data_IF_137237399824
#
_entry.id   IF_137237399824
#
_cell.length_a   1.000
_cell.length_b   1.000
_cell.length_c   1.000
_cell.angle_alpha   90.00
_cell.angle_beta   90.00
_cell.angle_gamma   90.00
#
_symmetry.space_group_name_H-M   'P 1'
#
loop_
_entity.id
_entity.type
_entity.pdbx_description
1 polymer ?
#
# COMPACT_ATOMS: atom_id res chain seq x y z
N UNK A 1 22.89 -2.74 17.55
CA UNK A 1 23.19 -1.37 16.90
C UNK A 1 23.05 -1.76 15.56
N UNK A 2 23.60 -2.49 14.44
CA UNK A 2 23.06 -2.63 13.43
C UNK A 2 21.88 -3.35 12.99
N UNK A 3 20.78 -3.86 13.95
CA UNK A 3 20.06 -5.10 13.30
C UNK A 3 18.72 -3.85 13.71
N UNK A 4 18.35 -2.42 14.55
CA UNK A 4 17.78 -1.41 14.96
C UNK A 4 17.92 -0.92 13.48
N UNK A 5 19.02 -0.39 13.14
CA UNK A 5 19.17 0.56 11.58
C UNK A 5 18.75 -0.44 10.78
N UNK A 6 19.03 -1.78 10.28
CA UNK A 6 18.45 -1.98 9.20
C UNK A 6 16.98 -2.34 9.40
N UNK A 7 16.47 -2.81 10.37
CA UNK A 7 14.82 -2.49 10.05
C UNK A 7 14.15 -1.65 9.93
N UNK A 8 14.92 -0.05 10.50
CA UNK A 8 14.73 0.80 10.19
C UNK A 8 14.74 1.46 8.47
N UNK A 9 15.62 0.51 8.15
CA UNK A 9 15.93 0.85 6.56
C UNK A 9 14.98 0.29 5.62
N UNK A 10 14.59 -0.82 6.42
CA UNK A 10 13.41 -1.30 5.66
C UNK A 10 11.92 -1.14 5.76
N UNK A 11 11.66 -0.56 6.92
CA UNK A 11 10.53 0.59 7.40
C UNK A 11 10.47 1.49 6.34
N UNK A 12 11.89 2.68 6.23
CA UNK A 12 11.67 3.70 5.12
C UNK A 12 11.68 3.45 4.15
N UNK A 13 12.01 2.26 3.36
CA UNK A 13 12.01 1.76 2.00
C UNK A 13 10.24 0.99 1.80
N UNK A 14 10.00 0.44 2.59
CA UNK A 14 8.52 0.00 2.49
C UNK A 14 7.47 0.81 2.77
N UNK A 15 7.81 2.24 3.81
CA UNK A 15 6.95 3.43 3.43
C UNK A 15 7.55 3.68 2.46
N UNK A 16 8.68 4.10 1.62
CA UNK A 16 8.58 5.43 0.18
C UNK A 16 8.07 4.32 -0.59
N UNK A 17 8.13 3.01 -0.36
CA UNK A 17 7.82 2.55 -2.04
C UNK A 17 6.09 2.15 -2.01
N UNK A 18 5.52 2.66 -0.93
CA UNK A 18 3.92 2.60 -0.78
C UNK A 18 4.12 4.34 -1.39
N UNK A 19 4.57 4.74 -0.94
CA UNK A 19 4.60 6.33 -1.29
C UNK A 19 4.54 6.32 -3.46
N UNK A 20 3.94 7.34 -3.98
CA UNK A 20 4.57 7.26 -5.76
C UNK A 20 6.21 7.22 -5.92
N UNK A 21 6.83 6.81 -4.86
CA UNK A 21 8.37 6.75 -5.56
C UNK A 21 8.39 5.49 -5.65
N UNK A 22 8.85 5.10 -6.75
CA UNK A 22 9.60 3.61 -7.43
C UNK A 22 10.61 3.22 -6.33
N UNK A 23 10.12 2.94 -5.72
CA UNK A 23 11.35 1.72 -4.34
C UNK A 23 10.52 1.16 -4.47
N UNK A 24 11.39 -0.37 -4.96
CA UNK A 24 11.22 -1.55 -4.30
C UNK A 24 11.07 -2.15 -3.10
N UNK A 25 10.71 -1.95 -2.30
CA UNK A 25 10.66 -2.42 -0.78
C UNK A 25 10.53 -4.24 -0.37
N UNK A 26 10.10 -4.76 -1.07
CA UNK A 26 10.49 -6.44 -1.90
C UNK A 26 11.78 -7.10 -2.16
N UNK A 27 12.71 -6.54 -2.93
CA UNK A 27 13.99 -6.94 -2.92
C UNK A 27 14.94 -6.56 -1.99
N UNK A 28 14.57 -5.66 -0.83
CA UNK A 28 15.21 -5.37 0.27
C UNK A 28 15.18 -6.45 1.07
N UNK A 29 13.51 -7.01 2.01
CA UNK A 29 12.98 -8.01 2.12
C UNK A 29 13.54 -9.19 1.62
N UNK A 30 13.44 -9.28 0.59
CA UNK A 30 13.99 -10.94 0.06
C UNK A 30 15.48 -10.76 0.59
N UNK A 31 16.34 -10.14 0.25
CA UNK A 31 17.34 -9.96 0.56
C UNK A 31 18.03 -9.95 2.31
N UNK A 32 17.24 -9.23 2.59
CA UNK A 32 17.10 -9.49 4.47
C UNK A 32 16.41 -11.42 4.96
N UNK A 33 15.81 -11.48 4.44
CA UNK A 33 15.20 -13.01 4.38
C UNK A 33 16.34 -14.15 4.03
N UNK A 34 17.12 -14.14 3.16
CA UNK A 34 18.00 -14.79 2.43
C UNK A 34 19.61 -14.79 3.18
N UNK A 35 19.18 -13.90 4.07
CA UNK A 35 20.54 -13.18 5.39
C UNK A 35 20.62 -14.35 6.42
N UNK A 36 19.33 -14.79 6.65
CA UNK A 36 18.75 -15.64 7.87
C UNK A 36 18.80 -15.55 8.92
N UNK A 37 19.46 -13.97 9.31
CA UNK A 37 19.86 -12.95 10.08
C UNK A 37 19.09 -12.47 11.62
N UNK A 38 17.70 -12.26 10.54
CA UNK A 38 16.44 -11.72 11.50
C UNK A 38 15.17 -12.66 11.27
N UNK A 39 14.67 -12.39 12.30
CA UNK A 39 13.28 -13.29 12.19
C UNK A 39 12.09 -12.81 11.07
N UNK A 40 11.85 -13.74 10.62
CA UNK A 40 10.70 -13.55 9.53
C UNK A 40 9.67 -12.92 9.86
N UNK A 41 8.73 -13.42 11.03
CA UNK A 41 8.26 -12.50 11.48
C UNK A 41 8.31 -11.34 11.70
N UNK A 42 9.49 -10.72 12.07
CA UNK A 42 9.66 -8.91 12.50
C UNK A 42 9.92 -8.70 11.08
N UNK A 43 10.28 -8.86 10.27
CA UNK A 43 10.90 -8.39 8.98
C UNK A 43 9.22 -8.53 8.11
N UNK A 44 8.06 -9.56 8.04
CA UNK A 44 7.04 -9.05 7.80
C UNK A 44 6.18 -8.36 8.71
N UNK A 45 6.05 -8.07 9.67
CA UNK A 45 5.64 -7.02 10.01
C UNK A 45 5.73 -5.79 10.16
N UNK A 46 7.47 -5.54 10.07
CA UNK A 46 7.76 -4.23 9.55
C UNK A 46 7.79 -3.72 8.52
N UNK A 47 7.79 -4.45 7.60
CA UNK A 47 7.38 -4.09 5.90
C UNK A 47 6.11 -3.29 5.45
N UNK A 48 5.30 -4.57 6.48
CA UNK A 48 3.50 -4.06 6.16
C UNK A 48 3.07 -3.41 6.61
N UNK A 49 3.82 -3.22 7.78
CA UNK A 49 3.58 -1.43 8.86
C UNK A 49 4.07 -0.52 7.69
N UNK A 50 5.24 -0.09 7.67
CA UNK A 50 5.59 1.07 6.21
C UNK A 50 4.95 0.87 5.34
N UNK A 51 4.71 -0.13 5.01
CA UNK A 51 3.85 -0.07 3.78
C UNK A 51 2.28 0.30 3.66
N UNK A 52 1.74 -0.29 4.68
CA UNK A 52 0.36 0.34 5.30
C UNK A 52 0.32 1.78 5.42
N UNK A 53 1.86 2.40 6.21
CA UNK A 53 1.43 3.66 6.40
C UNK A 53 1.63 4.41 5.61
N UNK A 54 2.61 3.85 4.60
CA UNK A 54 2.95 4.96 3.09
C UNK A 54 1.59 5.13 2.23
N UNK A 55 0.44 4.01 2.44
CA UNK A 55 -0.82 4.00 1.65
C UNK A 55 -1.30 4.87 2.53
N UNK A 56 -1.69 4.81 3.67
CA UNK A 56 -2.21 5.87 4.30
C UNK A 56 -2.17 7.22 3.91
N UNK A 57 -0.77 7.38 3.72
CA UNK A 57 -0.50 8.99 3.41
C UNK A 57 -1.00 9.31 1.82
N UNK A 58 -0.68 8.46 0.59
CA UNK A 58 -1.58 8.23 -0.05
C UNK A 58 -3.14 8.50 -0.28
N UNK A 59 -3.60 7.41 0.58
CA UNK A 59 -4.91 7.98 0.95
C UNK A 59 -5.82 9.64 1.25
N UNK A 60 -4.91 9.73 2.14
CA UNK A 60 -5.08 11.11 2.64
C UNK A 60 -4.48 12.21 1.58
N UNK A 61 -3.77 11.90 0.51
CA UNK A 61 -3.30 12.87 -0.20
C UNK A 61 -4.33 13.29 -1.21
N UNK A 62 -5.16 11.84 -1.66
CA UNK A 62 -6.32 11.40 -2.21
C UNK A 62 -7.02 12.33 -1.92
N UNK A 63 -7.70 11.87 -0.22
CA UNK A 63 -8.84 12.78 0.42
C UNK A 63 -8.79 14.07 0.24
N UNK A 64 -7.16 15.02 0.22
CA UNK A 64 -7.70 16.10 0.46
C UNK A 64 -7.42 16.82 -0.98
N UNK A 65 -6.82 16.25 -2.19
CA UNK A 65 -7.40 16.16 -3.38
C UNK A 65 -8.37 16.62 -4.00
N UNK A 66 -9.47 15.75 -3.58
CA UNK A 66 -10.82 15.38 -3.53
C UNK A 66 -11.70 16.98 -3.12
N UNK A 67 -11.08 17.45 -1.73
CA UNK A 67 -11.59 18.72 -1.62
C UNK A 67 -11.39 19.98 -2.61
N UNK A 68 -10.35 19.49 -3.29
CA UNK A 68 -10.31 20.62 -4.90
C UNK A 68 -10.71 20.03 -5.86
N UNK A 69 -12.13 19.04 -5.96
CA UNK A 69 -12.95 18.79 -6.79
C UNK A 69 -13.03 19.96 -7.81
N UNK A 70 -13.65 21.13 -7.47
CA UNK A 70 -14.40 22.55 -7.83
C UNK A 70 -12.96 23.09 -8.30
N UNK A 71 -11.82 22.63 -8.32
CA UNK A 71 -10.92 24.20 -8.90
C UNK A 71 -11.00 23.58 -10.72
N UNK A 72 -10.65 24.68 -11.56
CA UNK A 72 -10.81 24.17 -12.81
C UNK A 72 -9.12 23.74 -13.11
N UNK A 73 -8.10 23.18 -12.57
CA UNK A 73 -6.62 21.86 -12.88
C UNK A 73 -7.20 20.81 -12.87
N UNK A 74 -8.40 20.31 -11.69
CA UNK A 74 -8.51 19.10 -11.17
C UNK A 74 -8.79 18.40 -12.67
N UNK A 75 -8.41 16.72 -12.57
CA UNK A 75 -8.29 16.21 -14.22
C UNK A 75 -9.74 15.36 -13.99
N UNK A 76 -10.66 15.55 -13.41
CA UNK A 76 -11.91 15.06 -13.38
C UNK A 76 -12.53 15.61 -13.11
N UNK A 77 -14.33 15.55 -14.03
CA UNK A 77 -15.42 16.45 -13.98
C UNK A 77 -16.01 15.79 -12.85
N UNK A 78 -16.89 16.81 -11.88
CA UNK A 78 -17.55 15.96 -11.07
C UNK A 78 -18.65 15.54 -11.19
N UNK A 79 -19.58 15.84 -12.52
CA UNK A 79 -20.55 14.56 -12.87
C UNK A 79 -19.56 12.81 -13.01
N UNK A 80 -18.97 12.88 -13.34
CA UNK A 80 -17.80 11.88 -13.75
C UNK A 80 -17.42 10.74 -12.07
N UNK A 81 -17.00 12.00 -11.35
CA UNK A 81 -16.75 11.68 -9.96
C UNK A 81 -18.00 11.09 -9.45
N UNK A 82 -18.72 11.87 -9.14
CA UNK A 82 -19.90 11.45 -8.68
C UNK A 82 -20.58 10.06 -9.09
N UNK A 83 -20.85 9.85 -10.27
CA UNK A 83 -21.08 8.15 -10.86
C UNK A 83 -19.82 7.13 -10.57
N UNK A 84 -18.52 7.68 -10.42
CA UNK A 84 -17.46 6.74 -10.22
C UNK A 84 -17.60 6.51 -8.45
N UNK A 85 -17.99 7.85 -7.93
CA UNK A 85 -18.47 7.63 -6.54
C UNK A 85 -19.38 6.24 -5.95
N UNK A 86 -20.79 6.67 -6.94
CA UNK A 86 -21.77 5.85 -6.52
C UNK A 86 -21.25 4.37 -6.88
N UNK A 87 -20.31 4.01 -8.18
CA UNK A 87 -20.44 2.72 -8.34
C UNK A 87 -18.99 2.49 -7.20
N UNK A 88 -18.34 3.06 -7.13
CA UNK A 88 -17.31 2.49 -5.88
C UNK A 88 -18.04 2.21 -4.66
N UNK A 89 -18.69 2.72 -4.05
CA UNK A 89 -20.19 2.83 -3.14
C UNK A 89 -20.31 1.50 -3.17
N UNK A 90 -21.16 0.91 -4.42
CA UNK A 90 -21.16 -0.53 -4.31
C UNK A 90 -20.14 -1.45 -4.72
N UNK A 91 -18.89 -1.67 -5.35
CA UNK A 91 -17.96 -2.63 -5.81
C UNK A 91 -16.66 -1.73 -5.48
N UNK A 92 -16.35 -1.14 -4.61
CA UNK A 92 -14.87 -0.12 -4.70
C UNK A 92 -14.36 -1.20 -3.36
N UNK A 93 -14.68 -1.54 -2.53
CA UNK A 93 -14.83 -2.63 -2.30
C UNK A 93 -13.48 -4.00 -2.38
N UNK A 94 -14.29 -4.04 -3.30
CA UNK A 94 -13.26 -5.13 -4.64
C UNK A 94 -11.97 -4.70 -5.54
N UNK A 95 -11.95 -3.51 -5.69
CA UNK A 95 -11.19 -2.53 -6.13
C UNK A 95 -9.75 -2.58 -5.12
N UNK A 96 -10.17 -2.16 -4.11
CA UNK A 96 -8.61 -2.04 -2.76
C UNK A 96 -8.47 -3.71 -2.66
N UNK A 97 -8.70 -4.54 -3.17
CA UNK A 97 -8.37 -5.99 -2.86
C UNK A 97 -7.04 -5.89 -3.98
N UNK A 98 -7.57 -5.11 -5.42
CA UNK A 98 -6.16 -5.12 -6.57
C UNK A 98 -5.44 -4.45 -6.41
N UNK A 99 -5.21 -3.75 -4.93
CA UNK A 99 -3.80 -2.47 -4.37
C UNK A 99 -2.76 -3.87 -4.17
N UNK A 100 -2.90 -5.26 -3.94
CA UNK A 100 -1.99 -6.19 -4.14
C UNK A 100 -1.18 -6.11 -5.00
N UNK A 101 -1.63 -5.99 -6.46
CA UNK A 101 -0.76 -5.60 -7.76
C UNK A 101 0.59 -4.83 -7.40
N UNK A 102 1.47 -5.35 -7.48
CA UNK A 102 2.98 -4.34 -7.59
C UNK A 102 2.88 -3.26 -8.64
N UNK A 103 3.30 -2.07 -8.15
CA UNK A 103 3.33 -0.75 -9.49
C UNK A 103 1.90 -0.46 -9.35
N UNK A 104 0.84 -0.77 -9.91
CA UNK A 104 -0.69 -0.18 -9.87
C UNK A 104 -1.22 -0.08 -8.18
N UNK A 105 -0.72 -0.84 -7.01
CA UNK A 105 -1.36 -0.82 -5.98
C UNK A 105 -1.41 0.73 -5.33
N UNK A 106 -0.84 1.44 -5.80
CA UNK A 106 -0.05 2.90 -4.82
C UNK A 106 -1.24 4.32 -4.90
N UNK A 107 -1.20 3.68 -6.64
CA UNK A 107 -2.15 4.59 -7.42
C UNK A 107 -3.83 4.06 -7.16
N UNK A 108 -3.94 3.06 -6.30
CA UNK A 108 -5.38 2.17 -6.58
C UNK A 108 -5.82 3.13 -4.71
N UNK A 109 -4.57 3.19 -3.93
CA UNK A 109 -5.13 3.57 -2.97
C UNK A 109 -5.06 4.63 -2.49
N UNK A 110 -4.35 6.11 -3.62
CA UNK A 110 -4.71 7.20 -3.89
C UNK A 110 -6.15 7.71 -4.22
N UNK A 111 -6.46 6.80 -5.38
CA UNK A 111 -8.02 7.16 -5.94
C UNK A 111 -8.77 6.39 -4.81
N UNK A 112 -8.82 5.65 -4.28
CA UNK A 112 -9.15 5.58 -3.12
C UNK A 112 -9.74 6.31 -1.86
N UNK A 113 -8.48 7.25 -1.71
CA UNK A 113 -8.98 8.96 -1.39
C UNK A 113 -9.66 9.73 -1.87
N UNK A 114 -9.65 9.66 -3.01
CA UNK A 114 -10.52 10.39 -3.61
C UNK A 114 -12.07 9.89 -3.53
N UNK A 115 -12.06 8.55 -3.89
CA UNK A 115 -13.32 8.13 -3.60
C UNK A 115 -14.00 8.15 -2.43
N UNK A 116 -13.44 8.65 -1.01
CA UNK A 116 -13.37 9.14 0.08
C UNK A 116 -14.00 7.69 0.81
N UNK A 117 -13.08 6.71 0.81
CA UNK A 117 -13.59 5.33 0.99
C UNK A 117 -12.91 5.53 2.61
N UNK A 118 -13.94 5.06 3.61
CA UNK A 118 -13.69 5.29 5.11
C UNK A 118 -12.69 4.63 5.16
N UNK A 119 -11.46 5.21 6.03
CA UNK A 119 -10.33 4.79 6.63
C UNK A 119 -10.29 3.32 7.38
N UNK A 120 -11.08 3.44 7.77
CA UNK A 120 -11.47 1.76 8.47
C UNK A 120 -11.45 0.28 7.71
N UNK A 121 -12.66 0.91 6.66
CA UNK A 121 -12.31 -0.41 5.72
C UNK A 121 -11.00 0.23 4.67
N UNK A 122 -10.34 1.06 4.54
CA UNK A 122 -9.40 1.13 4.31
C UNK A 122 -7.89 0.47 4.04
N UNK A 123 -7.94 0.48 5.85
CA UNK A 123 -6.56 0.11 6.38
C UNK A 123 -7.12 -1.78 5.99
N UNK A 124 -8.24 -2.09 7.00
CA UNK A 124 -8.56 -3.65 6.92
C UNK A 124 -7.90 -4.19 5.09
N UNK A 125 -8.45 -3.46 4.11
CA UNK A 125 -9.03 -4.54 2.94
C UNK A 125 -6.92 -4.05 2.84
N UNK A 126 -6.60 -2.74 3.03
CA UNK A 126 -4.82 -2.81 2.23
C UNK A 126 -3.95 -3.28 3.18
N UNK A 127 -4.43 -3.85 4.79
CA UNK A 127 -3.49 -4.69 5.57
C UNK A 127 -2.94 -6.22 5.20
N UNK A 128 -4.83 -6.30 5.03
CA UNK A 128 -4.52 -7.81 4.41
C UNK A 128 -3.75 -7.97 2.82
N UNK A 129 -4.17 -6.77 1.97
CA UNK A 129 -3.32 -6.73 0.37
C UNK A 129 -1.88 -7.12 1.05
N UNK A 130 -2.09 -6.21 0.94
CA UNK A 130 0.10 -6.19 1.53
C UNK A 130 0.86 -7.01 2.47
N UNK A 131 0.06 -7.65 3.52
CA UNK A 131 0.60 -8.50 4.50
C UNK A 131 0.16 -10.23 3.59
N UNK A 132 -0.90 -10.25 2.76
CA UNK A 132 -0.75 -11.24 1.44
C UNK A 132 0.63 -11.53 0.36
N UNK A 133 0.98 -10.56 0.12
CA UNK A 133 1.93 -9.95 -0.65
C UNK A 133 2.71 -10.41 -0.15
N UNK A 134 3.63 -9.83 1.07
CA UNK A 134 4.56 -9.96 1.70
C UNK A 134 4.88 -11.31 1.92
N UNK A 135 3.67 -12.27 2.44
CA UNK A 135 3.40 -14.04 2.67
C UNK A 135 4.38 -14.30 1.51
N UNK A 136 3.49 -14.38 0.82
CA UNK A 136 3.56 -14.73 -0.38
C UNK A 136 5.22 -15.03 -1.26
N UNK A 137 5.41 -13.66 -0.83
CA UNK A 137 7.44 -13.49 -1.40
C UNK A 137 8.14 -13.77 -0.47
N UNK A 138 7.86 -14.15 1.36
CA UNK A 138 8.05 -15.06 1.84
C UNK A 138 8.36 -16.67 1.84
N UNK A 139 7.16 -16.71 1.68
CA UNK A 139 7.02 -17.94 1.49
C UNK A 139 7.63 -18.96 0.05
N UNK A 140 7.89 -18.35 -1.10
CA UNK A 140 8.26 -18.21 -2.24
C UNK A 140 9.97 -18.17 -2.01
N UNK A 141 10.66 -17.06 -1.24
CA UNK A 141 11.61 -16.58 -0.96
C UNK A 141 12.34 -18.36 0.14
N UNK A 142 11.74 -19.03 0.77
CA UNK A 142 12.02 -19.48 2.05
C UNK A 142 11.73 -20.99 1.29
N UNK A 143 10.82 -21.57 0.51
CA UNK A 143 10.52 -22.78 -0.61
C UNK A 143 9.57 -23.59 0.43
N UNK A 144 8.51 -22.83 1.11
CA UNK A 144 7.29 -23.06 1.96
C UNK A 144 6.21 -23.39 0.85
N UNK A 145 6.40 -22.72 -0.44
CA UNK A 145 5.32 -22.84 -1.43
C UNK A 145 6.02 -24.16 -2.52
N UNK A 146 7.07 -24.35 -2.51
CA UNK A 146 7.86 -26.24 -3.07
C UNK A 146 7.42 -26.68 -2.32
#
# INVERSE_FOLDING_TARGET
MFELTSYLGLFAVAFGAATLLPLQSEAVLVGMLLSERYATILLLLIATTGNVLGSVVNWYLGRSIERFRHKRWFPISERHLDKAQTIYARHGRWALLLSWVPIIGDPITMIAGVMREPLWNFLLVVTLAKALRYLTLAAITLGWAV
#
